data_IF_998382308043
#
_entry.id   IF_998382308043
#
_cell.length_a   1.000
_cell.length_b   1.000
_cell.length_c   1.000
_cell.angle_alpha   90.00
_cell.angle_beta   90.00
_cell.angle_gamma   90.00
#
_symmetry.space_group_name_H-M   'P 1'
#
loop_
_entity.id
_entity.type
_entity.pdbx_description
1 polymer ?
#
# COMPACT_ATOMS: atom_id res chain seq x y z
N UNK A 1 -37.11 -22.54 -22.28
CA UNK A 1 -37.06 -21.92 -20.77
C UNK A 1 -36.27 -22.40 -19.82
N UNK A 2 -36.44 -23.62 -19.51
CA UNK A 2 -35.85 -24.81 -18.30
C UNK A 2 -34.52 -24.43 -18.68
N UNK A 3 -33.71 -24.36 -19.67
CA UNK A 3 -32.65 -25.01 -19.95
C UNK A 3 -31.96 -23.00 -19.47
N UNK A 4 -32.49 -22.68 -19.80
CA UNK A 4 -32.00 -20.91 -19.87
C UNK A 4 -31.79 -20.71 -18.19
N UNK A 5 -33.15 -20.87 -17.59
CA UNK A 5 -33.21 -21.27 -16.01
C UNK A 5 -32.19 -21.69 -15.22
N UNK A 6 -31.81 -22.84 -15.73
CA UNK A 6 -30.73 -23.98 -15.05
C UNK A 6 -29.57 -23.28 -15.31
N UNK A 7 -29.09 -23.04 -16.66
CA UNK A 7 -27.75 -22.46 -16.84
C UNK A 7 -27.44 -20.76 -16.03
N UNK A 8 -28.92 -19.71 -16.20
CA UNK A 8 -28.13 -18.88 -15.16
C UNK A 8 -28.46 -18.97 -13.85
N UNK A 9 -28.89 -19.81 -13.08
CA UNK A 9 -29.45 -20.65 -11.87
C UNK A 9 -27.62 -21.14 -11.30
N UNK A 10 -26.92 -21.89 -12.18
CA UNK A 10 -25.63 -22.56 -12.06
C UNK A 10 -24.71 -21.39 -12.11
N UNK A 11 -24.60 -20.56 -12.50
CA UNK A 11 -23.93 -19.09 -12.55
C UNK A 11 -24.12 -18.18 -11.24
N UNK A 12 -25.44 -18.41 -11.07
CA UNK A 12 -25.33 -17.48 -9.63
C UNK A 12 -25.01 -18.35 -8.63
N UNK A 13 -24.66 -19.33 -8.31
CA UNK A 13 -24.13 -20.53 -7.37
C UNK A 13 -22.37 -20.44 -7.55
N UNK A 14 -22.42 -20.36 -9.05
CA UNK A 14 -20.58 -20.57 -9.12
C UNK A 14 -20.71 -18.92 -8.21
N UNK A 15 -21.18 -17.88 -8.93
CA UNK A 15 -20.62 -16.30 -9.04
C UNK A 15 -20.50 -16.20 -6.84
N UNK A 16 -21.51 -17.02 -6.36
CA UNK A 16 -21.95 -16.76 -4.63
C UNK A 16 -20.71 -17.65 -4.20
N UNK A 17 -19.90 -18.64 -5.13
CA UNK A 17 -18.76 -19.13 -4.28
C UNK A 17 -17.44 -18.55 -4.10
N UNK A 18 -17.59 -17.91 -5.62
CA UNK A 18 -16.63 -16.85 -6.04
C UNK A 18 -16.45 -15.96 -4.97
N UNK A 19 -17.40 -14.76 -4.56
CA UNK A 19 -17.81 -13.84 -3.63
C UNK A 19 -17.19 -14.24 -2.63
N UNK A 20 -17.07 -15.78 -1.96
CA UNK A 20 -16.67 -16.32 -0.61
C UNK A 20 -15.31 -16.10 -0.79
N UNK A 21 -14.87 -16.56 -1.68
CA UNK A 21 -13.44 -17.19 -2.10
C UNK A 21 -12.56 -15.98 -2.27
N UNK A 22 -13.25 -14.81 -2.87
CA UNK A 22 -12.35 -13.24 -2.78
C UNK A 22 -11.59 -13.26 -2.40
N UNK A 23 -10.25 -12.83 -2.47
CA UNK A 23 -9.14 -11.94 -1.40
C UNK A 23 -9.23 -10.90 -1.15
N UNK A 24 -9.58 -10.20 -1.77
CA UNK A 24 -10.15 -8.29 -1.64
C UNK A 24 -11.22 -8.12 -1.43
N UNK A 25 -12.04 -7.22 -0.55
CA UNK A 25 -12.77 -6.84 -0.32
C UNK A 25 -13.50 -5.75 -1.41
N UNK A 26 -12.55 -5.44 -2.48
CA UNK A 26 -12.92 -5.18 -3.77
C UNK A 26 -13.37 -6.30 -4.69
N UNK A 27 -13.05 -7.49 -4.91
CA UNK A 27 -13.21 -8.08 -5.29
C UNK A 27 -14.26 -9.15 -4.76
N UNK A 28 -14.95 -9.22 -3.66
CA UNK A 28 -16.08 -9.71 -3.25
C UNK A 28 -16.89 -9.07 -3.55
N UNK A 29 -16.73 -7.48 -3.66
CA UNK A 29 -17.87 -6.43 -3.71
C UNK A 29 -18.74 -6.31 -5.60
N UNK A 30 -17.69 -6.73 -6.47
CA UNK A 30 -17.74 -6.54 -8.21
C UNK A 30 -18.60 -8.24 -8.33
N UNK A 31 -18.62 -9.38 -7.39
CA UNK A 31 -18.63 -11.01 -7.58
C UNK A 31 -20.06 -10.74 -6.50
N UNK A 32 -20.25 -10.01 -5.45
CA UNK A 32 -21.76 -9.78 -4.89
C UNK A 32 -22.62 -8.81 -5.80
N UNK A 33 -22.09 -7.98 -7.23
CA UNK A 33 -22.59 -7.49 -7.94
C UNK A 33 -23.38 -7.99 -8.82
N UNK A 34 -22.74 -8.94 -9.17
CA UNK A 34 -22.97 -10.07 -10.70
C UNK A 34 -24.01 -11.10 -9.75
N UNK A 35 -24.15 -11.84 -8.64
CA UNK A 35 -24.81 -12.88 -8.06
C UNK A 35 -25.98 -11.46 -7.85
N UNK A 36 -26.13 -10.53 -7.40
CA UNK A 36 -27.54 -9.94 -7.74
C UNK A 36 -27.86 -9.48 -8.79
N UNK A 37 -27.04 -9.08 -9.89
CA UNK A 37 -27.64 -8.76 -11.42
C UNK A 37 -28.05 -10.25 -11.96
N UNK A 38 -27.81 -11.67 -11.96
CA UNK A 38 -28.10 -12.92 -12.13
C UNK A 38 -29.55 -13.37 -11.24
N UNK A 39 -29.61 -12.49 -9.73
CA UNK A 39 -30.82 -13.04 -9.24
C UNK A 39 -31.80 -12.02 -9.70
N UNK A 40 -31.65 -11.11 -10.55
CA UNK A 40 -32.80 -9.63 -10.80
C UNK A 40 -32.98 -10.57 -12.29
N UNK A 41 -32.27 -11.10 -13.12
CA UNK A 41 -32.75 -11.58 -14.53
C UNK A 41 -33.36 -12.93 -14.31
N UNK A 42 -33.07 -13.99 -13.14
CA UNK A 42 -33.95 -15.03 -12.26
C UNK A 42 -35.60 -14.50 -12.46
N UNK A 43 -35.52 -13.70 -11.20
CA UNK A 43 -36.94 -12.91 -11.33
C UNK A 43 -37.28 -12.38 -12.42
N UNK A 44 -37.03 -11.34 -12.95
CA UNK A 44 -38.05 -11.21 -14.35
C UNK A 44 -38.31 -12.28 -15.37
N UNK A 45 -37.57 -13.57 -15.57
CA UNK A 45 -38.10 -15.26 -16.06
C UNK A 45 -38.94 -15.48 -15.36
N UNK A 46 -38.81 -15.55 -14.38
CA UNK A 46 -40.33 -16.03 -13.50
C UNK A 46 -41.50 -15.09 -13.31
N UNK A 47 -41.49 -14.10 -14.09
CA UNK A 47 -42.40 -13.06 -13.90
C UNK A 47 -42.51 -12.04 -13.11
N UNK A 48 -41.70 -11.76 -12.07
CA UNK A 48 -41.89 -10.89 -10.61
C UNK A 48 -41.16 -9.73 -11.37
N UNK A 49 -41.01 -8.67 -12.12
CA UNK A 49 -40.62 -7.75 -12.99
C UNK A 49 -40.32 -6.54 -11.73
N UNK A 50 -41.30 -6.11 -11.14
CA UNK A 50 -41.08 -5.34 -10.02
C UNK A 50 -40.13 -5.74 -9.07
N UNK A 51 -40.17 -7.13 -8.29
CA UNK A 51 -39.01 -7.30 -7.77
C UNK A 51 -38.22 -7.61 -8.27
N UNK A 52 -37.54 -7.63 -9.72
CA UNK A 52 -36.43 -7.69 -10.31
C UNK A 52 -35.68 -6.31 -10.35
N UNK A 53 -36.97 -5.30 -10.71
CA UNK A 53 -35.85 -4.35 -10.49
C UNK A 53 -35.70 -3.31 -9.52
N UNK A 54 -36.21 -3.46 -8.46
CA UNK A 54 -35.87 -3.82 -7.13
C UNK A 54 -34.65 -4.18 -6.33
N UNK A 55 -34.02 -5.43 -6.91
CA UNK A 55 -32.90 -6.07 -6.34
C UNK A 55 -31.78 -5.48 -7.51
N UNK A 56 -32.12 -5.02 -8.41
CA UNK A 56 -30.96 -4.62 -9.61
C UNK A 56 -30.86 -3.02 -8.81
N UNK A 57 -31.33 -2.15 -8.57
CA UNK A 57 -31.21 -1.20 -8.28
C UNK A 57 -30.98 -1.03 -7.13
N UNK A 58 -31.72 -1.25 -5.88
CA UNK A 58 -31.14 -1.20 -4.50
C UNK A 58 -30.52 -2.45 -4.05
N UNK A 59 -30.58 -3.70 -4.62
CA UNK A 59 -29.54 -4.84 -4.13
C UNK A 59 -28.43 -5.11 -4.70
N UNK A 60 -28.07 -4.00 -6.13
CA UNK A 60 -26.78 -4.46 -6.67
C UNK A 60 -26.38 -3.14 -6.66
N UNK A 61 -27.28 -1.98 -7.20
CA UNK A 61 -26.40 -0.55 -7.58
C UNK A 61 -26.19 0.24 -6.28
N UNK A 62 -27.44 0.29 -4.81
CA UNK A 62 -26.96 0.89 -4.49
C UNK A 62 -25.89 0.35 -3.11
N UNK A 63 -26.39 -0.41 -2.96
CA UNK A 63 -24.95 -1.52 -2.46
C UNK A 63 -23.53 -0.94 -3.15
N UNK A 64 -23.34 -1.57 -4.36
CA UNK A 64 -22.44 -0.84 -4.66
C UNK A 64 -21.42 0.51 -4.58
N UNK A 65 -22.60 1.16 -4.97
CA UNK A 65 -21.93 2.72 -4.52
C UNK A 65 -21.81 2.71 -3.52
N UNK A 66 -22.31 2.59 -2.34
CA UNK A 66 -21.79 2.60 -1.15
C UNK A 66 -20.70 1.94 -0.15
N UNK A 67 -20.46 0.62 -0.78
CA UNK A 67 -19.37 0.06 -0.87
C UNK A 67 -18.34 0.62 -1.42
N UNK A 68 -18.21 1.02 -3.02
CA UNK A 68 -17.38 1.88 -3.59
C UNK A 68 -16.96 3.37 -2.80
N UNK A 69 -17.94 3.22 -2.31
CA UNK A 69 -17.78 5.49 -1.46
C UNK A 69 -17.16 4.60 0.10
N UNK A 70 -17.41 3.95 0.48
CA UNK A 70 -16.77 3.45 1.78
C UNK A 70 -15.09 3.38 1.16
N UNK A 71 -14.86 2.16 0.18
CA UNK A 71 -13.32 1.73 -0.01
C UNK A 71 -12.59 2.56 0.01
N UNK A 72 -13.20 3.90 -0.84
CA UNK A 72 -12.56 5.30 -1.50
C UNK A 72 -12.10 6.15 -0.31
N UNK A 73 -13.22 6.33 0.83
CA UNK A 73 -12.80 6.67 2.40
C UNK A 73 -11.53 6.09 3.00
N UNK A 74 -11.90 4.63 2.98
CA UNK A 74 -10.55 3.81 3.68
C UNK A 74 -8.92 4.05 3.10
N UNK A 75 -9.32 4.54 1.87
CA UNK A 75 -7.70 4.17 1.34
C UNK A 75 -6.76 5.79 1.34
N UNK A 76 -6.99 6.22 2.35
CA UNK A 76 -6.16 7.61 2.67
C UNK A 76 -5.26 7.44 3.73
N UNK A 77 -4.11 7.29 3.14
CA UNK A 77 -2.60 7.09 3.74
C UNK A 77 -2.18 8.12 4.02
N UNK A 78 -2.17 8.07 5.16
CA UNK A 78 -0.95 9.35 5.86
C UNK A 78 0.75 9.14 5.55
N UNK A 79 1.26 9.48 5.04
CA UNK A 79 2.58 9.78 4.57
C UNK A 79 3.33 10.42 5.55
N UNK A 80 3.84 9.86 6.23
CA UNK A 80 5.21 10.78 7.25
C UNK A 80 6.42 11.00 6.17
N UNK A 81 6.79 12.05 6.11
CA UNK A 81 7.93 11.98 4.73
C UNK A 81 9.17 13.08 5.92
N UNK A 82 10.36 12.34 5.86
CA UNK A 82 11.79 13.08 6.40
C UNK A 82 12.45 13.06 5.58
N UNK A 83 12.64 13.97 5.11
CA UNK A 83 14.03 14.40 3.89
C UNK A 83 14.92 13.99 3.98
N UNK A 84 15.71 12.80 2.93
CA UNK A 84 16.67 12.33 3.18
C UNK A 84 17.06 12.68 1.33
N UNK A 85 18.23 13.00 1.43
CA UNK A 85 18.53 13.18 -0.39
C UNK A 85 18.66 11.48 -0.96
N UNK A 86 18.48 11.65 -2.29
CA UNK A 86 18.02 10.54 -3.28
C UNK A 86 17.29 9.39 -2.43
N UNK A 87 16.43 9.22 -1.26
CA UNK A 87 15.46 8.55 -0.62
C UNK A 87 13.96 9.17 -1.11
N UNK A 88 14.00 10.45 -0.15
CA UNK A 88 12.89 10.97 -0.42
C UNK A 88 13.41 12.70 -0.16
N UNK A 89 12.78 13.09 -1.48
CA UNK A 89 13.23 15.09 -1.90
C UNK A 89 12.09 15.71 -2.00
N UNK A 90 11.91 17.02 -1.63
CA UNK A 90 10.70 17.16 -2.09
C UNK A 90 11.61 18.34 -2.93
N UNK A 91 10.54 18.34 -4.52
CA UNK A 91 11.21 19.22 -5.57
C UNK A 91 9.91 20.24 -6.16
N UNK A 92 9.95 20.90 -6.81
CA UNK A 92 9.03 22.29 -7.05
C UNK A 92 7.54 21.14 -7.63
N UNK A 93 7.65 19.91 -8.72
CA UNK A 93 7.07 19.54 -9.33
C UNK A 93 6.09 18.25 -7.91
N UNK A 94 6.32 18.44 -7.38
CA UNK A 94 6.08 17.35 -6.12
C UNK A 94 7.11 16.45 -5.31
N UNK A 95 7.18 15.20 -4.73
CA UNK A 95 8.24 14.14 -4.63
C UNK A 95 8.98 13.47 -5.26
N UNK A 96 9.79 13.40 -5.23
CA UNK A 96 11.00 12.44 -5.71
C UNK A 96 11.88 11.72 -4.84
N UNK A 97 12.53 10.45 -5.17
CA UNK A 97 13.82 9.86 -4.61
C UNK A 97 13.08 8.04 -4.64
N UNK A 98 13.79 7.24 -4.31
CA UNK A 98 13.60 5.38 -3.80
C UNK A 98 12.71 5.30 -3.10
N UNK A 99 12.15 5.56 -2.05
CA UNK A 99 11.22 5.53 -1.46
C UNK A 99 10.21 5.93 -1.92
N UNK A 100 9.51 7.34 -2.28
CA UNK A 100 8.93 7.90 -3.18
C UNK A 100 8.06 6.99 -3.93
N UNK A 101 9.25 6.63 -5.25
CA UNK A 101 8.91 5.45 -6.54
C UNK A 101 8.43 4.10 -6.03
N UNK A 102 9.07 3.92 -5.51
CA UNK A 102 8.40 2.76 -4.94
C UNK A 102 6.81 2.58 -4.24
N UNK A 103 6.26 3.40 -3.37
CA UNK A 103 5.42 3.59 -2.65
C UNK A 103 4.44 4.16 -3.81
N UNK A 104 4.74 4.92 -5.10
CA UNK A 104 3.74 5.28 -5.99
C UNK A 104 3.44 3.95 -6.86
N UNK A 105 4.34 3.13 -7.42
CA UNK A 105 4.28 2.08 -7.62
C UNK A 105 2.67 1.10 -7.02
N UNK A 106 2.71 1.06 -5.53
CA UNK A 106 1.88 0.25 -4.99
C UNK A 106 0.80 0.78 -5.16
N UNK A 107 1.06 2.36 -4.96
CA UNK A 107 -0.20 3.67 -5.07
C UNK A 107 -1.30 3.27 -6.24
N UNK A 108 -0.59 2.80 -7.66
CA UNK A 108 -0.80 3.20 -8.87
C UNK A 108 -1.83 1.61 -8.93
N UNK A 109 -0.89 0.20 -8.33
CA UNK A 109 -1.58 -0.99 -7.94
C UNK A 109 -2.87 -0.91 -7.30
N UNK A 110 -2.61 -0.61 -5.99
CA UNK A 110 -3.57 -0.95 -5.06
C UNK A 110 -5.00 0.40 -4.81
N UNK A 111 -4.37 1.49 -5.70
CA UNK A 111 -5.34 2.49 -5.63
C UNK A 111 -5.82 3.59 -4.25
N UNK A 112 -4.37 3.39 -3.27
CA UNK A 112 -4.16 4.59 -2.47
C UNK A 112 -4.65 5.88 -2.48
N UNK A 113 -4.76 6.67 -1.78
CA UNK A 113 -4.21 8.37 -1.69
C UNK A 113 -2.96 8.32 -1.02
N UNK A 114 -2.34 9.15 -1.42
CA UNK A 114 -1.09 9.14 -0.67
C UNK A 114 -1.61 10.72 0.44
N UNK A 115 -1.42 10.84 1.35
CA UNK A 115 -1.42 12.24 2.04
C UNK A 115 -0.10 12.67 2.75
N UNK A 116 0.58 13.25 1.76
CA UNK A 116 1.91 13.52 2.24
C UNK A 116 2.29 14.61 3.57
N UNK A 117 2.71 14.28 5.09
CA UNK A 117 2.85 15.21 6.19
C UNK A 117 4.50 15.24 6.22
N UNK A 118 5.09 16.46 6.08
CA UNK A 118 6.47 16.54 6.40
C UNK A 118 6.96 16.40 7.82
N UNK A 119 7.99 16.19 8.06
CA UNK A 119 8.50 16.30 9.71
C UNK A 119 9.89 16.86 9.60
N UNK A 120 10.21 17.58 10.56
CA UNK A 120 11.71 18.11 10.41
C UNK A 120 12.33 17.27 11.12
N UNK A 121 12.05 16.42 11.60
CA UNK A 121 12.65 15.14 12.05
C UNK A 121 12.74 13.84 12.39
N UNK A 122 13.64 13.11 12.26
CA UNK A 122 13.16 11.26 12.30
C UNK A 122 12.18 11.13 13.60
N UNK A 123 12.56 11.38 14.62
CA UNK A 123 11.63 11.43 16.09
C UNK A 123 10.97 11.84 15.94
N UNK A 124 10.34 12.90 15.45
CA UNK A 124 8.68 13.68 15.15
C UNK A 124 8.49 12.43 14.38
N UNK A 125 8.50 12.18 13.95
CA UNK A 125 7.93 11.20 12.55
C UNK A 125 7.75 9.84 13.05
N UNK A 126 8.57 9.55 14.19
CA UNK A 126 8.35 7.89 15.05
C UNK A 126 7.66 8.37 15.73
N UNK A 127 7.59 9.49 16.72
CA UNK A 127 6.07 9.91 17.37
C UNK A 127 5.02 9.86 17.27
N UNK A 128 5.20 10.51 15.94
CA UNK A 128 3.41 10.90 15.45
C UNK A 128 2.84 9.20 14.54
N UNK A 129 3.89 8.53 14.18
CA UNK A 129 3.15 7.11 14.02
C UNK A 129 2.83 5.96 15.23
N UNK A 130 3.69 6.51 15.97
CA UNK A 130 2.96 5.46 17.39
C UNK A 130 1.84 5.91 17.94
N UNK A 131 1.50 7.68 17.80
CA UNK A 131 0.09 8.15 18.16
C UNK A 131 -1.53 7.94 16.89
N UNK A 132 -0.63 7.45 16.13
CA UNK A 132 -1.85 6.77 14.89
C UNK A 132 -2.14 8.19 14.10
N UNK A 133 -1.26 8.97 14.36
CA UNK A 133 -1.45 10.73 13.43
C UNK A 133 -0.87 10.23 12.05
N UNK A 134 -0.08 9.26 11.60
CA UNK A 134 0.19 8.91 10.08
C UNK A 134 0.39 7.03 10.52
N UNK A 135 0.62 6.91 9.15
CA UNK A 135 -0.11 5.64 8.69
C UNK A 135 1.13 4.91 8.36
N UNK A 136 2.11 5.59 7.64
CA UNK A 136 3.32 5.08 6.81
C UNK A 136 4.56 5.96 7.03
N UNK A 137 5.70 6.08 7.16
CA UNK A 137 6.70 6.80 7.09
C UNK A 137 8.23 5.95 6.32
N UNK A 138 8.22 7.61 5.97
CA UNK A 138 9.34 7.01 3.88
C UNK A 138 11.16 8.32 5.11
N UNK A 139 11.92 8.15 4.86
CA UNK A 139 13.04 8.90 5.57
C UNK A 139 14.33 7.76 5.82
N UNK A 140 14.51 7.10 4.82
CA UNK A 140 15.87 6.08 5.13
C UNK A 140 15.38 5.54 6.36
N UNK A 141 14.50 5.22 7.02
CA UNK A 141 14.45 4.10 8.38
C UNK A 141 15.44 2.96 8.80
N UNK A 142 15.54 2.80 9.46
CA UNK A 142 16.00 1.41 9.33
C UNK A 142 16.08 0.60 10.53
N UNK A 143 16.00 -0.50 10.59
CA UNK A 143 15.17 -2.10 11.24
C UNK A 143 15.52 -1.66 12.60
N UNK A 144 16.02 -0.63 13.38
CA UNK A 144 16.78 -0.21 14.45
C UNK A 144 15.85 0.99 14.71
N UNK A 145 15.04 1.32 13.91
CA UNK A 145 14.23 2.31 14.11
C UNK A 145 12.65 2.18 14.47
N UNK A 146 12.46 0.50 14.66
CA UNK A 146 10.71 -0.19 14.44
C UNK A 146 10.81 -0.59 16.10
N UNK A 147 9.91 -0.05 16.24
CA UNK A 147 9.35 0.20 17.91
C UNK A 147 8.44 -1.13 17.67
N UNK A 148 8.16 -1.07 19.27
CA UNK A 148 7.21 -2.94 19.47
C UNK A 148 6.02 -2.20 19.25
N UNK A 149 5.63 -1.09 19.28
CA UNK A 149 4.21 -0.12 18.27
C UNK A 149 4.35 -0.11 16.90
N UNK A 150 4.81 -0.43 16.24
CA UNK A 150 5.20 -0.23 14.81
C UNK A 150 5.48 -1.25 14.07
N UNK A 151 5.37 -1.87 12.67
CA UNK A 151 6.27 -2.62 11.86
C UNK A 151 6.85 -2.43 10.71
N UNK A 152 8.29 -2.40 10.71
CA UNK A 152 8.93 -2.39 9.79
C UNK A 152 9.16 -3.14 8.53
N UNK A 153 8.80 -2.56 7.71
CA UNK A 153 9.12 -3.76 6.09
C UNK A 153 10.07 -3.35 5.25
N UNK A 154 10.65 -4.04 5.54
CA UNK A 154 12.37 -4.38 4.69
C UNK A 154 12.19 -4.17 3.42
N UNK A 155 12.44 -3.18 2.35
CA UNK A 155 12.91 -2.97 1.28
C UNK A 155 14.02 -3.40 0.35
N UNK A 156 15.05 -3.09 0.97
CA UNK A 156 16.58 -2.43 0.59
C UNK A 156 17.32 -2.78 1.74
N UNK A 157 18.54 -3.92 1.31
CA UNK A 157 19.52 -4.27 2.67
C UNK A 157 20.59 -2.70 2.59
N UNK A 158 21.21 -2.43 3.34
CA UNK A 158 22.23 -1.86 3.83
C UNK A 158 23.08 -1.78 5.02
N UNK A 159 24.34 -0.74 4.82
CA UNK A 159 25.31 -1.41 5.83
C UNK A 159 25.62 0.03 6.63
N UNK A 160 25.41 -0.13 8.28
CA UNK A 160 25.71 0.78 9.38
C UNK A 160 26.98 1.04 9.37
N UNK A 161 27.75 2.13 9.38
CA UNK A 161 28.66 2.39 9.59
C UNK A 161 29.02 3.51 10.91
N UNK A 162 30.19 3.18 11.67
CA UNK A 162 30.20 4.13 12.72
C UNK A 162 31.27 5.36 12.36
N UNK A 163 31.49 6.23 12.48
CA UNK A 163 31.82 7.77 11.51
C UNK A 163 31.78 8.73 13.10
N UNK A 164 33.34 9.24 13.49
CA UNK A 164 33.20 10.01 14.57
C UNK A 164 32.31 9.62 15.78
N UNK A 165 31.90 8.52 16.36
CA UNK A 165 31.42 7.89 17.06
C UNK A 165 29.67 7.96 16.82
N UNK A 166 29.24 8.36 15.61
CA UNK A 166 27.64 8.46 15.58
C UNK A 166 27.56 7.06 14.25
N UNK A 167 26.67 7.04 14.63
CA UNK A 167 25.92 5.61 13.77
C UNK A 167 25.19 6.26 12.29
N UNK A 168 25.77 6.05 11.00
CA UNK A 168 25.76 6.51 10.22
C UNK A 168 24.80 5.50 9.08
N UNK A 169 24.07 5.34 7.99
CA UNK A 169 23.58 4.24 7.39
C UNK A 169 24.60 5.16 6.23
N UNK A 170 24.00 3.82 4.82
CA UNK A 170 25.20 4.06 3.62
C UNK A 170 24.88 5.58 2.57
N UNK A 171 23.91 5.94 3.10
CA UNK A 171 23.02 6.84 2.15
C UNK A 171 23.81 7.73 2.86
N UNK A 172 23.06 8.31 3.49
CA UNK A 172 24.06 9.28 4.60
C UNK A 172 25.90 9.50 4.48
N UNK A 173 26.01 8.27 4.75
CA UNK A 173 27.79 8.16 4.48
C UNK A 173 28.41 8.85 3.11
N UNK A 174 27.30 8.06 2.20
CA UNK A 174 27.62 8.60 0.41
C UNK A 174 27.49 10.18 0.25
N UNK A 175 26.43 11.32 0.94
CA UNK A 175 26.73 12.48 1.04
C UNK A 175 27.34 12.84 1.28
N UNK A 176 27.96 12.64 2.86
CA UNK A 176 28.66 13.16 3.80
C UNK A 176 30.31 13.22 3.20
N UNK A 177 30.70 11.96 2.15
CA UNK A 177 31.91 11.81 1.39
C UNK A 177 31.96 12.66 0.26
N UNK A 178 30.82 12.87 -0.50
CA UNK A 178 30.99 13.93 -1.69
C UNK A 178 31.14 15.91 -1.03
N UNK A 179 30.77 15.87 0.53
CA UNK A 179 30.70 16.90 0.70
C UNK A 179 31.74 17.27 1.43
N UNK A 180 33.09 16.23 1.05
CA UNK A 180 34.87 16.82 1.03
C UNK A 180 35.34 16.31 2.65
N UNK A 181 34.61 16.03 3.73
CA UNK A 181 34.61 15.03 4.51
C UNK A 181 34.94 13.64 4.19
N UNK A 182 36.31 13.42 4.07
CA UNK A 182 36.52 11.88 3.90
C UNK A 182 36.63 11.18 5.34
N UNK A 183 35.39 10.75 6.36
CA UNK A 183 35.72 9.80 7.38
C UNK A 183 36.19 8.36 7.06
N UNK A 184 36.80 8.03 7.93
CA UNK A 184 36.81 6.55 7.75
C UNK A 184 35.69 6.02 8.64
N UNK A 185 35.01 5.46 7.54
CA UNK A 185 33.92 4.93 8.18
C UNK A 185 34.48 3.23 8.55
N UNK A 186 34.42 3.25 9.75
CA UNK A 186 34.35 1.49 10.27
C UNK A 186 32.93 1.08 9.85
N UNK A 187 33.01 -0.13 9.81
CA UNK A 187 31.80 -1.32 9.57
C UNK A 187 31.49 -1.47 10.83
N UNK A 188 30.04 -1.45 11.19
CA UNK A 188 29.54 -2.02 12.56
C UNK A 188 28.70 -3.01 12.25
N UNK A 189 27.84 -3.05 11.08
CA UNK A 189 26.98 -4.16 11.12
C UNK A 189 25.63 -3.91 9.79
N UNK A 190 25.45 -5.24 9.22
CA UNK A 190 24.30 -5.19 8.21
C UNK A 190 23.14 -4.64 8.84
N UNK A 191 21.93 -4.21 8.06
CA UNK A 191 20.74 -4.15 8.46
C UNK A 191 19.48 -3.67 6.81
N UNK A 192 18.49 -3.70 7.37
CA UNK A 192 17.60 -3.02 6.12
C UNK A 192 16.98 -1.28 6.49
N UNK A 193 17.09 -1.19 4.85
CA UNK A 193 15.69 0.29 5.45
C UNK A 193 14.60 -0.56 5.09
N UNK A 194 13.78 0.19 6.11
CA UNK A 194 12.24 -0.11 6.23
C UNK A 194 11.59 1.02 5.79
N UNK A 195 10.43 0.87 5.33
CA UNK A 195 9.33 0.85 5.38
C UNK A 195 8.41 1.25 7.09
N UNK A 196 8.04 2.11 7.95
CA UNK A 196 7.53 1.69 9.12
C UNK A 196 6.42 2.22 8.97
N UNK A 197 5.54 1.53 9.22
CA UNK A 197 4.01 1.07 9.39
C UNK A 197 3.12 0.95 10.48
N UNK A 198 2.10 2.03 10.94
CA UNK A 198 1.40 1.66 12.01
C UNK A 198 0.77 0.73 12.32
N UNK A 199 0.97 0.42 13.64
CA UNK A 199 0.07 -1.56 13.91
C UNK A 199 -1.52 -1.18 14.00
N UNK A 200 -2.02 -0.35 13.89
CA UNK A 200 -3.58 0.06 13.68
C UNK A 200 -3.68 -0.04 11.87
N UNK A 201 -2.66 -0.31 11.12
CA UNK A 201 -3.22 -0.27 9.59
C UNK A 201 -2.55 -1.67 8.90
N UNK A 202 -2.96 -2.77 9.87
CA UNK A 202 -3.03 -4.28 9.01
C UNK A 202 -2.99 -4.57 7.72
N UNK A 203 -4.04 -4.01 7.04
CA UNK A 203 -4.26 -4.05 5.27
C UNK A 203 -3.15 -3.27 4.60
N UNK A 204 -2.47 -2.23 4.84
CA UNK A 204 -1.26 -1.30 4.46
C UNK A 204 -0.13 -2.23 4.81
N UNK A 205 0.27 -2.64 5.66
CA UNK A 205 1.19 -3.61 5.92
C UNK A 205 1.46 -4.64 4.37
N UNK A 206 0.43 -5.41 4.55
CA UNK A 206 0.20 -6.54 3.21
C UNK A 206 -0.01 -6.20 2.27
N UNK A 207 -0.38 -5.13 2.12
CA UNK A 207 -0.13 -4.71 0.92
C UNK A 207 0.94 -3.64 0.58
N UNK A 208 1.34 -3.37 1.04
CA UNK A 208 2.98 -2.80 0.56
C UNK A 208 3.77 -4.47 0.77
N UNK A 209 3.89 -5.18 2.02
CA UNK A 209 4.54 -6.64 1.08
C UNK A 209 4.29 -7.18 -0.06
N UNK A 210 3.06 -7.53 -0.39
CA UNK A 210 2.70 -7.67 -1.83
C UNK A 210 2.88 -7.07 -2.96
N UNK A 211 3.08 -5.59 -2.83
CA UNK A 211 3.59 -4.96 -3.87
C UNK A 211 4.96 -4.47 -3.96
N UNK A 212 5.94 -4.38 -2.84
CA UNK A 212 7.38 -4.81 -2.92
C UNK A 212 7.60 -6.48 -3.57
N UNK A 213 7.30 -7.54 -3.01
CA UNK A 213 6.94 -9.06 -3.59
C UNK A 213 6.85 -8.74 -5.51
N UNK A 214 5.53 -8.15 -5.87
CA UNK A 214 5.80 -7.65 -7.05
C UNK A 214 6.74 -6.96 -7.84
N UNK A 215 7.18 -6.06 -7.43
CA UNK A 215 8.30 -5.29 -7.93
C UNK A 215 9.39 -5.99 -7.78
N UNK A 216 9.90 -6.47 -6.95
CA UNK A 216 11.34 -7.75 -6.88
C UNK A 216 11.41 -8.13 -7.94
N UNK A 217 10.17 -8.92 -8.08
CA UNK A 217 9.79 -10.03 -9.41
C UNK A 217 9.86 -9.79 -10.69
N UNK A 218 9.53 -8.36 -10.91
CA UNK A 218 9.48 -7.76 -11.94
C UNK A 218 10.75 -7.56 -12.35
N UNK A 219 12.00 -7.29 -11.50
CA UNK A 219 13.36 -6.69 -11.43
C UNK A 219 13.55 -5.14 -11.46
N UNK A 220 11.96 -4.49 -11.14
CA UNK A 220 12.18 -3.33 -11.03
C UNK A 220 12.85 -2.73 -9.56
N UNK A 221 13.05 -3.21 -8.77
CA UNK A 221 13.31 -2.46 -7.66
C UNK A 221 15.25 -2.17 -8.04
N UNK A 222 16.08 -3.43 -8.84
CA UNK A 222 16.99 -3.29 -9.21
C UNK A 222 17.78 -1.89 -10.11
N UNK A 223 16.87 -1.23 -10.57
CA UNK A 223 16.43 -0.13 -11.84
C UNK A 223 16.51 0.84 -11.16
N UNK A 224 14.89 1.13 -9.99
CA UNK A 224 14.63 1.66 -9.15
C UNK A 224 16.02 2.33 -8.20
N UNK A 225 16.77 1.29 -7.51
CA UNK A 225 17.94 1.13 -6.92
C UNK A 225 18.96 2.56 -7.56
N UNK A 226 19.57 1.41 -9.25
CA UNK A 226 20.02 2.35 -9.62
C UNK A 226 20.43 3.79 -9.81
N UNK A 227 19.12 4.26 -10.23
CA UNK A 227 18.55 5.54 -10.45
C UNK A 227 19.10 6.66 -9.36
N UNK A 228 18.91 6.02 -8.37
CA UNK A 228 19.25 6.84 -7.01
C UNK A 228 19.98 6.55 -5.92
N UNK A 229 20.86 5.40 -6.05
CA UNK A 229 22.02 4.84 -4.93
C UNK A 229 23.05 4.54 -5.99
#
# INVERSE_FOLDING_TARGET
MSFVIVAISSLYIVSAIIVLSSKTNFQSVIWFGIVGSLSAIIMMIIGAPDVAMTQFSVGVALVLIVYIMALKKQRRVRLGIVEVPSMIEETPSGFRGLEWEIIQLVDEKEGYHLEPVKFSSKEEALVAIENHDIDLICGALTEDDVTGRTKGIPYLETSIFLCNGEEIDFVRLKHLSRNSLSPTPEFLRKSSYVFVVSTNSPDLEKDILEGLEFIRSSGNIEEIVGRYL
#
